data_IF_548457763069
#
_entry.id   IF_548457763069
#
_cell.length_a   1.000
_cell.length_b   1.000
_cell.length_c   1.000
_cell.angle_alpha   90.00
_cell.angle_beta   90.00
_cell.angle_gamma   90.00
#
_symmetry.space_group_name_H-M   'P 1'
#
loop_
_entity.id
_entity.type
_entity.pdbx_description
1 polymer ?
#
# COMPACT_ATOMS: atom_id res chain seq x y z
N UNK A 1 1.07 11.89 -16.62
CA UNK A 1 0.61 10.77 -15.57
C UNK A 1 1.25 10.87 -14.21
N UNK A 2 0.95 11.16 -12.97
CA UNK A 2 1.40 11.11 -12.45
C UNK A 2 1.86 10.28 -10.56
N UNK A 3 2.99 10.05 -10.63
CA UNK A 3 2.97 8.75 -9.61
C UNK A 3 3.65 9.15 -8.24
N UNK A 4 3.66 8.03 -7.34
CA UNK A 4 4.01 7.67 -6.30
C UNK A 4 4.73 6.15 -6.17
N UNK A 5 6.01 6.84 -5.24
CA UNK A 5 7.08 5.86 -5.14
C UNK A 5 7.35 5.34 -3.76
N UNK A 6 6.58 3.91 -3.40
CA UNK A 6 6.06 3.24 -2.41
C UNK A 6 7.16 2.30 -1.99
N UNK A 7 8.13 2.87 -1.03
CA UNK A 7 9.39 1.56 -0.50
C UNK A 7 9.27 0.70 0.48
N UNK A 8 9.37 -0.49 0.38
CA UNK A 8 8.83 -1.30 1.14
C UNK A 8 10.11 -2.02 1.81
N UNK A 9 9.88 -1.92 3.14
CA UNK A 9 10.46 -2.48 3.78
C UNK A 9 10.04 -4.12 5.08
N UNK A 10 11.11 -5.27 4.48
CA UNK A 10 10.95 -6.22 5.40
C UNK A 10 11.74 -6.67 6.62
N UNK A 11 11.84 -6.35 7.50
CA UNK A 11 12.43 -6.76 9.00
C UNK A 11 13.88 -6.13 8.46
N UNK A 12 13.28 -5.25 8.42
CA UNK A 12 14.47 -3.41 8.65
C UNK A 12 15.36 -3.65 7.19
N UNK A 13 14.98 -4.91 6.21
CA UNK A 13 15.55 -4.47 5.15
C UNK A 13 15.06 -4.10 3.54
N UNK A 14 15.91 -3.46 2.83
CA UNK A 14 14.97 -2.01 1.64
C UNK A 14 14.82 -3.09 0.93
N UNK A 15 13.81 -3.70 0.50
CA UNK A 15 13.45 -4.71 -0.32
C UNK A 15 12.99 -4.52 -1.89
N UNK A 16 12.59 -3.29 -2.27
CA UNK A 16 11.59 -2.87 -3.52
C UNK A 16 10.73 -1.09 -3.51
N UNK A 17 10.90 -0.96 -4.20
CA UNK A 17 10.53 0.30 -4.66
C UNK A 17 9.03 0.09 -5.54
N UNK A 18 7.69 0.36 -5.52
CA UNK A 18 6.98 0.12 -5.83
C UNK A 18 6.43 1.32 -6.66
N UNK A 19 6.00 1.18 -7.78
CA UNK A 19 5.16 2.49 -8.73
C UNK A 19 3.97 2.63 -8.66
N UNK A 20 3.52 3.78 -8.23
CA UNK A 20 2.18 3.99 -8.03
C UNK A 20 1.24 4.92 -8.66
N UNK A 21 0.36 4.51 -9.43
CA UNK A 21 -0.44 6.00 -9.88
C UNK A 21 -1.15 6.49 -8.56
N UNK A 22 -0.58 7.82 -8.72
CA UNK A 22 -1.61 9.11 -7.80
C UNK A 22 -3.21 8.54 -7.70
N UNK A 23 -3.57 8.26 -8.89
CA UNK A 23 -5.30 8.14 -9.05
C UNK A 23 -5.42 7.04 -8.14
N UNK A 24 -4.99 5.83 -8.68
CA UNK A 24 -5.12 4.53 -7.98
C UNK A 24 -5.20 4.42 -6.43
N UNK A 25 -4.42 5.67 -5.72
CA UNK A 25 -4.21 5.74 -4.59
C UNK A 25 -5.32 6.61 -4.00
N UNK A 26 -6.02 7.90 -4.67
CA UNK A 26 -7.09 8.12 -4.19
C UNK A 26 -8.25 7.69 -4.39
N UNK A 27 -8.63 6.85 -4.96
CA UNK A 27 -9.29 5.98 -5.06
C UNK A 27 -9.51 5.25 -4.10
N UNK A 28 -8.44 4.75 -3.15
CA UNK A 28 -8.16 3.92 -2.05
C UNK A 28 -8.81 5.05 -1.00
N UNK A 29 -8.35 6.08 -1.12
CA UNK A 29 -8.71 7.05 0.18
C UNK A 29 -9.83 7.66 0.20
N UNK A 30 -10.80 7.36 -0.76
CA UNK A 30 -12.30 8.04 -1.21
C UNK A 30 -13.15 7.08 -0.46
N UNK A 31 -12.53 5.47 -0.45
CA UNK A 31 -13.06 4.58 0.14
C UNK A 31 -12.88 4.68 1.76
N UNK A 32 -11.71 4.74 2.01
CA UNK A 32 -12.03 4.95 3.41
C UNK A 32 -12.61 6.16 3.96
N UNK A 33 -12.38 7.10 3.01
CA UNK A 33 -13.63 8.43 3.76
C UNK A 33 -14.86 8.01 3.63
N UNK A 34 -15.25 7.33 2.52
CA UNK A 34 -16.54 6.64 2.78
C UNK A 34 -16.81 6.32 3.64
N UNK A 35 -16.29 5.02 3.58
CA UNK A 35 -16.58 4.34 5.40
C UNK A 35 -16.50 4.64 6.52
N UNK A 36 -15.44 5.56 6.76
CA UNK A 36 -15.42 6.35 7.56
C UNK A 36 -17.14 7.40 8.19
N UNK A 37 -17.51 7.95 7.28
CA UNK A 37 -18.63 8.72 6.74
C UNK A 37 -20.21 7.89 7.58
N UNK A 38 -19.71 6.34 6.59
CA UNK A 38 -20.71 5.26 6.82
C UNK A 38 -21.09 4.86 8.70
N UNK A 39 -19.68 4.87 9.26
CA UNK A 39 -19.30 3.89 10.15
C UNK A 39 -19.01 4.80 11.30
N UNK A 40 -18.20 5.75 11.04
CA UNK A 40 -17.23 6.45 12.18
C UNK A 40 -17.97 8.18 12.65
N UNK A 41 -18.35 8.58 11.72
CA UNK A 41 -19.10 9.64 11.89
C UNK A 41 -19.61 10.16 13.35
N UNK A 42 -20.22 8.76 13.74
CA UNK A 42 -21.17 9.07 14.89
C UNK A 42 -19.98 8.89 16.23
N UNK A 43 -19.01 8.23 16.05
CA UNK A 43 -18.21 8.21 17.74
C UNK A 43 -18.13 9.74 18.26
N UNK A 44 -18.07 9.40 19.13
CA UNK A 44 -17.59 10.76 20.00
C UNK A 44 -16.27 11.60 19.65
N UNK A 45 -16.37 12.63 19.38
CA UNK A 45 -15.22 13.63 18.70
C UNK A 45 -13.67 13.50 19.19
N UNK A 46 -13.66 13.15 20.48
CA UNK A 46 -12.25 12.11 20.94
C UNK A 46 -12.15 11.23 20.55
N UNK A 47 -13.06 10.49 19.78
CA UNK A 47 -12.43 9.16 19.55
C UNK A 47 -10.91 9.16 18.47
N UNK A 48 -10.14 8.41 19.10
CA UNK A 48 -8.86 8.28 17.96
C UNK A 48 -9.21 8.30 16.23
N UNK A 49 -10.05 7.68 16.01
CA UNK A 49 -10.98 7.69 14.97
C UNK A 49 -11.15 9.16 14.12
N UNK A 50 -11.59 9.86 14.65
CA UNK A 50 -11.38 11.34 14.39
C UNK A 50 -10.06 12.28 13.62
N UNK A 51 -9.30 11.64 14.09
CA UNK A 51 -7.74 12.34 14.44
C UNK A 51 -7.05 11.28 13.31
N UNK A 52 -7.24 9.79 12.94
CA UNK A 52 -7.20 9.11 11.72
C UNK A 52 -7.52 9.67 10.70
N UNK A 53 -9.35 10.42 10.71
CA UNK A 53 -9.94 10.51 9.29
C UNK A 53 -9.29 12.28 8.53
N UNK A 54 -9.08 12.78 9.73
CA UNK A 54 -8.23 13.97 9.53
C UNK A 54 -6.87 13.81 8.43
N UNK A 55 -6.30 13.11 9.28
CA UNK A 55 -5.07 12.61 8.69
C UNK A 55 -4.87 11.91 6.92
N UNK A 56 -6.18 10.99 7.31
CA UNK A 56 -6.54 10.38 5.51
C UNK A 56 -6.87 11.96 4.75
N UNK A 57 -7.54 12.90 5.36
CA UNK A 57 -8.18 13.73 4.47
C UNK A 57 -7.06 14.84 3.84
N UNK A 58 -5.80 15.08 4.84
CA UNK A 58 -4.89 15.66 4.40
C UNK A 58 -3.71 15.14 3.46
N UNK A 59 -3.68 13.92 3.20
CA UNK A 59 -2.80 12.96 2.48
C UNK A 59 -3.94 12.96 1.67
N UNK A 60 -4.88 12.73 1.00
CA UNK A 60 -5.59 13.07 0.05
C UNK A 60 -5.47 14.07 -0.93
N UNK A 61 -5.91 15.36 0.13
CA UNK A 61 -5.61 16.94 -0.87
C UNK A 61 -4.18 16.44 -1.17
N UNK A 62 -3.25 16.22 -0.22
CA UNK A 62 -1.77 16.12 -1.24
C UNK A 62 -1.67 15.27 -2.33
N UNK A 63 -2.20 14.45 -2.72
CA UNK A 63 -2.41 13.61 -3.75
C UNK A 63 -3.20 14.59 -4.64
N UNK A 64 -4.21 14.92 -4.72
CA UNK A 64 -4.90 15.59 -5.81
C UNK A 64 -4.49 16.56 -6.03
N UNK A 65 -3.51 17.95 -5.16
CA UNK A 65 -2.82 18.33 -5.39
C UNK A 65 -1.64 18.13 -6.97
N UNK A 66 -0.64 16.94 -6.18
CA UNK A 66 0.49 16.44 -6.91
C UNK A 66 -0.13 15.97 -8.76
N UNK A 67 -1.76 15.46 -8.50
CA UNK A 67 -2.40 15.06 -9.41
C UNK A 67 -2.57 16.09 -10.56
N UNK A 68 -3.07 17.40 -10.64
CA UNK A 68 -3.38 18.53 -10.60
C UNK A 68 -2.28 19.17 -11.49
N UNK A 69 -1.21 19.22 -10.24
CA UNK A 69 0.00 19.70 -11.06
C UNK A 69 0.94 18.42 -11.88
N UNK A 70 0.46 17.88 -12.22
CA UNK A 70 1.25 16.57 -13.05
C UNK A 70 2.56 16.15 -12.07
N UNK A 71 2.75 16.24 -11.19
CA UNK A 71 3.41 16.27 -10.02
C UNK A 71 4.10 14.84 -10.20
N UNK A 72 4.73 14.41 -9.43
CA UNK A 72 5.25 12.97 -8.96
C UNK A 72 5.79 12.96 -7.50
N UNK A 73 5.18 12.20 -6.21
CA UNK A 73 5.32 12.84 -5.07
C UNK A 73 6.50 11.59 -4.55
N UNK A 74 6.78 12.22 -3.57
CA UNK A 74 7.96 11.21 -2.73
C UNK A 74 7.57 11.95 -0.96
N UNK A 75 7.09 10.89 -0.53
CA UNK A 75 6.67 11.05 0.81
C UNK A 75 7.83 10.14 1.58
N UNK A 76 8.78 11.48 1.77
CA UNK A 76 10.36 11.26 2.62
C UNK A 76 10.35 9.80 3.68
N UNK A 77 9.35 10.82 5.06
CA UNK A 77 8.92 9.80 5.84
C UNK A 77 7.70 9.11 5.12
N UNK A 78 7.41 8.07 5.18
CA UNK A 78 6.21 6.91 4.65
C UNK A 78 5.40 7.17 6.12
N UNK A 79 4.37 8.31 5.59
CA UNK A 79 3.38 8.40 7.03
C UNK A 79 2.27 7.22 6.69
N UNK A 80 2.61 7.10 8.23
CA UNK A 80 1.79 5.62 8.27
C UNK A 80 0.46 5.32 7.56
N UNK A 81 -0.74 6.20 7.10
CA UNK A 81 -1.56 5.80 6.37
C UNK A 81 -1.14 5.89 5.00
N UNK A 82 -0.08 6.49 4.26
CA UNK A 82 0.00 5.96 2.88
C UNK A 82 1.06 4.67 2.83
N UNK A 83 1.66 4.70 3.47
CA UNK A 83 2.26 3.27 3.77
C UNK A 83 1.04 2.00 3.58
N UNK A 84 0.62 2.06 4.83
CA UNK A 84 -0.86 1.24 4.47
C UNK A 84 -1.46 1.29 3.53
N UNK A 85 -2.22 2.32 2.96
CA UNK A 85 -2.89 2.54 1.92
C UNK A 85 -1.81 2.17 0.77
N UNK A 86 -1.09 1.96 0.33
CA UNK A 86 -0.05 1.72 -0.77
C UNK A 86 0.19 0.31 -0.73
N UNK A 87 0.25 -0.42 0.59
CA UNK A 87 -0.18 -1.75 0.65
C UNK A 87 -1.43 -2.06 -0.13
N UNK A 88 -2.45 -1.54 0.58
CA UNK A 88 -3.90 -2.09 -0.20
C UNK A 88 -3.63 -2.10 -1.75
N UNK A 89 -3.62 -0.90 -2.24
CA UNK A 89 -2.97 -0.84 -3.75
C UNK A 89 -2.40 -2.01 -4.16
N UNK A 90 -1.00 -2.11 -3.60
CA UNK A 90 -0.24 -3.15 -4.04
C UNK A 90 -1.04 -5.20 -4.09
N UNK A 91 -1.75 -4.93 -2.67
CA UNK A 91 -3.29 -6.04 -2.46
C UNK A 91 -3.93 -6.47 -3.87
N UNK A 92 -4.38 -5.25 -3.85
CA UNK A 92 -5.07 -5.17 -5.39
C UNK A 92 -4.63 -5.23 -6.97
N UNK A 93 -3.50 -5.35 -6.76
CA UNK A 93 -2.40 -5.44 -8.00
C UNK A 93 -3.27 -4.40 -8.98
N UNK A 94 -2.98 -3.08 -8.23
CA UNK A 94 -2.90 -2.10 -8.81
C UNK A 94 -2.12 -1.07 -9.14
N UNK A 95 -0.85 -1.94 -9.26
CA UNK A 95 0.52 -1.01 -8.84
C UNK A 95 1.20 -1.36 -10.57
N UNK A 96 1.71 0.02 -11.10
CA UNK A 96 2.73 -0.08 -12.44
C UNK A 96 3.80 -1.77 -12.60
N UNK A 97 4.42 -1.54 -11.33
CA UNK A 97 5.76 -1.97 -11.40
C UNK A 97 6.71 -2.16 -10.04
N UNK A 98 7.46 -2.94 -9.71
CA UNK A 98 8.28 -3.27 -8.95
C UNK A 98 9.53 -3.42 -9.00
N UNK A 99 10.27 -2.33 -8.29
CA UNK A 99 11.66 -2.33 -8.70
C UNK A 99 12.69 -3.67 -7.64
N UNK A 100 13.25 -4.47 -8.02
CA UNK A 100 14.12 -5.25 -7.02
C UNK A 100 15.54 -4.75 -6.50
N UNK A 101 15.65 -4.67 -5.26
CA UNK A 101 16.71 -3.86 -5.08
C UNK A 101 17.97 -4.85 -5.45
N UNK A 102 17.81 -6.29 -5.37
CA UNK A 102 18.59 -7.60 -5.65
C UNK A 102 19.26 -7.43 -6.61
N UNK A 103 18.15 -7.40 -7.98
CA UNK A 103 17.80 -7.20 -9.20
C UNK A 103 18.56 -6.38 -10.05
N UNK A 104 18.55 -5.14 -9.13
CA UNK A 104 18.80 -3.46 -9.72
C UNK A 104 17.57 -2.94 -10.74
N UNK A 105 16.63 -4.09 -11.23
CA UNK A 105 15.63 -4.12 -12.31
C UNK A 105 14.31 -3.71 -12.03
N UNK A 106 13.78 -2.99 -12.86
CA UNK A 106 12.38 -2.81 -12.63
C UNK A 106 10.96 -4.68 -13.66
N UNK A 107 10.33 -4.64 -12.60
CA UNK A 107 9.34 -5.56 -12.98
C UNK A 107 8.01 -5.55 -12.97
N UNK A 108 7.42 -5.09 -14.43
CA UNK A 108 5.71 -5.58 -14.99
C UNK A 108 5.31 -6.73 -13.88
N UNK A 109 3.61 -6.23 -13.99
CA UNK A 109 2.81 -7.23 -12.75
C UNK A 109 2.56 -8.36 -13.25
N UNK A 110 3.05 -8.88 -14.66
CA UNK A 110 3.09 -10.32 -15.48
C UNK A 110 4.32 -10.72 -15.11
N UNK A 111 5.21 -10.26 -14.74
CA UNK A 111 6.64 -10.71 -14.36
C UNK A 111 6.90 -11.04 -13.03
N UNK A 112 6.54 -10.84 -12.22
CA UNK A 112 6.15 -11.01 -10.72
C UNK A 112 5.59 -12.57 -10.60
N UNK A 113 6.45 -13.00 -9.62
CA UNK A 113 5.48 -14.30 -9.16
C UNK A 113 5.01 -14.06 -7.73
N UNK A 114 3.54 -14.61 -7.48
CA UNK A 114 2.95 -15.12 -6.26
C UNK A 114 3.05 -16.00 -5.52
N UNK A 115 3.18 -16.29 -4.42
CA UNK A 115 3.01 -17.28 -3.70
C UNK A 115 2.01 -17.08 -2.60
N UNK A 116 1.39 -18.28 -2.19
CA UNK A 116 0.85 -18.20 -0.87
C UNK A 116 1.64 -18.90 0.44
N UNK A 117 1.31 -18.58 1.47
CA UNK A 117 2.18 -19.28 2.72
C UNK A 117 1.23 -19.35 3.64
N UNK A 118 1.39 -20.27 4.80
CA UNK A 118 1.05 -20.76 5.70
C UNK A 118 1.90 -20.97 6.93
N UNK A 119 1.47 -20.61 8.22
CA UNK A 119 2.91 -21.40 9.38
C UNK A 119 1.46 -21.34 10.35
N UNK A 120 1.58 -22.63 10.44
CA UNK A 120 0.71 -23.67 11.79
C UNK A 120 -0.27 -24.71 11.61
N UNK A 121 -0.77 -24.87 11.89
CA UNK A 121 -1.98 -25.96 11.65
C UNK A 121 -3.14 -25.67 12.19
N UNK A 122 -4.35 -26.43 11.69
CA UNK A 122 -6.12 -25.81 12.01
C UNK A 122 -6.62 -24.71 12.19
N UNK A 123 -7.10 -24.02 13.25
CA UNK A 123 -7.85 -23.04 13.55
C UNK A 123 -6.25 -21.99 14.06
N UNK A 124 -5.16 -21.81 14.17
CA UNK A 124 -3.78 -21.40 14.27
C UNK A 124 -3.61 -20.92 13.15
N UNK A 125 -3.31 -21.95 12.10
CA UNK A 125 -2.80 -21.25 10.95
C UNK A 125 -3.20 -19.98 10.30
N UNK A 126 -1.96 -18.75 10.07
CA UNK A 126 -2.01 -17.85 9.78
C UNK A 126 -1.65 -18.44 8.21
N UNK A 127 -1.80 -16.80 7.43
CA UNK A 127 -1.36 -17.27 6.17
C UNK A 127 -1.02 -15.97 5.40
N UNK A 128 -0.39 -15.65 4.18
CA UNK A 128 -0.85 -14.78 3.62
C UNK A 128 0.02 -14.76 2.23
N UNK A 129 0.40 -13.69 1.44
CA UNK A 129 0.93 -13.99 0.06
C UNK A 129 2.08 -12.90 0.07
N UNK A 130 2.93 -13.31 -0.93
CA UNK A 130 4.44 -12.84 -1.32
C UNK A 130 4.77 -12.63 -2.66
N UNK A 131 5.42 -11.58 -3.25
CA UNK A 131 5.54 -11.57 -4.52
C UNK A 131 6.86 -11.67 -4.61
N UNK A 132 7.44 -12.26 -6.03
CA UNK A 132 8.90 -12.77 -6.22
C UNK A 132 9.00 -11.71 -7.45
N UNK A 133 10.27 -12.02 -7.63
CA UNK A 133 10.66 -10.92 -9.14
C UNK A 133 11.13 -12.77 -9.76
N UNK A 134 11.71 -12.63 -10.93
CA UNK A 134 11.59 -13.63 -11.88
C UNK A 134 13.03 -14.76 -11.18
N UNK A 135 13.71 -13.95 -10.65
CA UNK A 135 15.06 -14.54 -9.13
C UNK A 135 14.67 -15.17 -8.35
N UNK A 136 13.23 -15.26 -7.69
CA UNK A 136 12.61 -15.36 -6.30
C UNK A 136 13.52 -14.66 -4.89
N UNK A 137 14.00 -13.36 -5.30
CA UNK A 137 14.11 -12.60 -4.41
C UNK A 137 12.10 -11.76 -3.91
N UNK A 138 12.57 -11.81 -2.44
CA UNK A 138 10.52 -11.19 -2.28
C UNK A 138 11.06 -9.58 -2.42
N UNK A 139 9.76 -9.57 -2.82
CA UNK A 139 9.72 -7.57 -3.15
C UNK A 139 8.54 -7.32 -1.93
N UNK A 140 7.92 -8.15 -2.03
CA UNK A 140 6.49 -7.41 -0.87
C UNK A 140 5.77 -8.75 -0.40
N UNK A 141 5.41 -8.52 0.55
CA UNK A 141 4.81 -9.85 1.11
C UNK A 141 3.38 -8.49 3.08
N UNK A 142 2.26 -9.67 2.48
CA UNK A 142 0.97 -9.25 3.64
C UNK A 142 0.69 -10.69 4.02
N UNK A 143 0.19 -10.53 5.20
CA UNK A 143 -0.66 -11.34 5.94
C UNK A 143 -2.00 -11.57 5.44
N UNK A 144 -3.00 -12.51 5.40
CA UNK A 144 -4.01 -12.55 4.70
C UNK A 144 -4.69 -13.48 6.14
N UNK A 145 -5.70 -12.51 7.00
CA UNK A 145 -6.52 -13.26 7.64
C UNK A 145 -7.35 -13.79 7.06
N UNK A 146 -7.32 -14.61 7.56
CA UNK A 146 -9.08 -16.11 7.08
C UNK A 146 -9.83 -15.31 7.51
N UNK A 147 -10.68 -14.47 6.75
CA UNK A 147 -12.18 -14.37 7.05
C UNK A 147 -13.14 -14.87 7.61
#
# INVERSE_FOLDING_TARGET
>A
MSYYQFNFYHNKEYLSIIKIEIIKLIEIYDEEINYYKKFCKNLPKDAPRHTEYNSILNIRSELVEALNNNKNLDFKDNTNYIASFSQKTVRKNEYISIYCVKCKTYYSRDEINSENWSIGSGLIASGGKTLFCKEHHMLFGWMEWNS
#
